data_IF_251969528924
#
_entry.id   IF_251969528924
#
_cell.length_a   1.000
_cell.length_b   1.000
_cell.length_c   1.000
_cell.angle_alpha   90.00
_cell.angle_beta   90.00
_cell.angle_gamma   90.00
#
_symmetry.space_group_name_H-M   'P 1'
#
loop_
_entity.id
_entity.type
_entity.pdbx_description
1 polymer ?
#
# COMPACT_ATOMS: atom_id res chain seq x y z
N UNK A 1 41.02 11.68 -28.13
CA UNK A 1 41.34 13.35 -27.57
C UNK A 1 41.77 12.73 -25.73
N UNK A 2 42.87 13.80 -25.75
CA UNK A 2 43.54 13.36 -24.05
C UNK A 2 42.61 14.05 -23.17
N UNK A 3 42.18 12.97 -22.42
CA UNK A 3 41.11 13.27 -21.29
C UNK A 3 42.22 13.88 -20.03
N UNK A 4 42.34 14.86 -19.65
CA UNK A 4 43.21 15.39 -18.38
C UNK A 4 42.34 15.34 -17.68
N UNK A 5 42.91 15.28 -16.19
CA UNK A 5 42.34 14.74 -14.81
C UNK A 5 41.43 15.91 -14.43
N UNK A 6 41.97 17.16 -14.96
CA UNK A 6 41.22 18.27 -14.74
C UNK A 6 39.92 18.25 -15.29
N UNK A 7 39.61 17.79 -16.25
CA UNK A 7 38.54 17.47 -17.01
C UNK A 7 37.60 16.27 -16.58
N UNK A 8 37.98 15.70 -16.27
CA UNK A 8 37.27 14.07 -15.37
C UNK A 8 37.04 14.21 -14.51
N UNK A 9 37.85 15.10 -13.44
CA UNK A 9 36.83 15.57 -11.97
C UNK A 9 35.79 16.82 -12.29
N UNK A 10 35.70 18.02 -13.36
CA UNK A 10 34.77 18.65 -13.50
C UNK A 10 33.43 17.82 -14.08
N UNK A 11 33.60 17.02 -14.51
CA UNK A 11 32.48 15.72 -15.39
C UNK A 11 31.96 15.07 -13.94
N UNK A 12 32.61 14.40 -12.82
CA UNK A 12 32.16 13.89 -11.90
C UNK A 12 31.43 14.95 -10.77
N UNK A 13 32.01 16.15 -10.91
CA UNK A 13 31.56 17.58 -10.14
C UNK A 13 29.83 17.84 -10.95
N UNK A 14 30.07 17.83 -11.83
CA UNK A 14 28.40 18.49 -12.67
C UNK A 14 27.55 16.91 -12.57
N UNK A 15 28.34 16.10 -12.81
CA UNK A 15 26.91 14.81 -12.30
C UNK A 15 26.66 14.25 -11.02
N UNK A 16 27.39 14.86 -10.25
CA UNK A 16 26.67 14.67 -8.45
C UNK A 16 25.95 15.55 -8.30
N UNK A 17 26.14 16.76 -8.60
CA UNK A 17 25.71 18.36 -8.73
C UNK A 17 24.19 18.12 -9.41
N UNK A 18 24.14 17.67 -10.56
CA UNK A 18 22.56 17.24 -11.32
C UNK A 18 22.41 16.28 -10.44
N UNK A 19 22.55 14.94 -10.26
CA UNK A 19 22.26 14.07 -9.75
C UNK A 19 21.45 14.52 -8.32
N UNK A 20 22.28 15.45 -7.23
CA UNK A 20 21.86 15.98 -5.82
C UNK A 20 20.49 16.90 -6.23
N UNK A 21 20.58 17.54 -7.10
CA UNK A 21 19.02 18.32 -7.79
C UNK A 21 18.35 17.72 -7.98
N UNK A 22 18.22 16.65 -8.85
CA UNK A 22 17.11 15.71 -9.40
C UNK A 22 16.63 14.70 -8.09
N UNK A 23 17.47 14.57 -6.81
CA UNK A 23 17.22 13.54 -5.64
C UNK A 23 16.18 14.50 -4.88
N UNK A 24 17.20 15.56 -4.55
CA UNK A 24 16.16 16.73 -4.09
C UNK A 24 14.67 17.05 -4.57
N UNK A 25 14.72 17.71 -5.70
CA UNK A 25 13.81 17.85 -6.22
C UNK A 25 12.53 16.37 -6.25
N UNK A 26 12.92 15.59 -6.15
CA UNK A 26 12.20 14.43 -6.03
C UNK A 26 11.40 14.11 -4.75
N UNK A 27 12.47 14.45 -3.50
CA UNK A 27 12.00 14.01 -2.33
C UNK A 27 11.55 15.13 -1.60
N UNK A 28 11.41 16.61 -2.27
CA UNK A 28 10.52 17.16 -1.89
C UNK A 28 9.19 17.50 -2.58
N UNK A 29 8.77 16.88 -3.94
CA UNK A 29 7.70 16.13 -4.01
C UNK A 29 7.07 15.13 -3.60
N UNK A 30 7.86 14.03 -3.39
CA UNK A 30 7.20 12.67 -2.26
C UNK A 30 6.94 13.53 -0.85
N UNK A 31 7.36 14.35 -0.54
CA UNK A 31 6.68 15.20 0.85
C UNK A 31 5.92 15.44 0.54
N UNK A 32 5.59 16.13 -0.68
CA UNK A 32 3.84 16.66 -0.82
C UNK A 32 2.93 16.27 -1.40
N UNK A 33 3.37 15.15 -1.98
CA UNK A 33 2.41 13.68 -2.43
C UNK A 33 2.12 12.72 -1.81
N UNK A 34 2.49 12.86 -0.54
CA UNK A 34 2.29 12.17 0.56
C UNK A 34 0.80 11.32 0.80
N UNK A 35 0.44 10.28 1.43
CA UNK A 35 -0.87 10.28 1.98
C UNK A 35 -0.69 10.46 3.34
N UNK A 36 -1.84 11.29 3.28
CA UNK A 36 -2.24 11.75 4.67
C UNK A 36 -2.49 10.43 5.47
N UNK A 37 -2.11 10.86 6.82
CA UNK A 37 -3.01 10.24 7.95
C UNK A 37 -4.23 11.27 8.51
N UNK A 38 -5.46 10.50 8.23
CA UNK A 38 -6.31 11.59 8.48
C UNK A 38 -6.99 11.87 10.43
N UNK A 39 -7.43 12.88 10.25
CA UNK A 39 -8.01 12.99 11.89
C UNK A 39 -9.12 11.62 12.33
N UNK A 40 -9.47 11.48 11.54
CA UNK A 40 -10.67 10.45 12.17
C UNK A 40 -10.94 9.63 10.84
N UNK A 41 -11.36 8.25 10.74
CA UNK A 41 -12.23 7.46 9.84
C UNK A 41 -13.32 7.26 10.82
N UNK A 42 -14.42 7.73 9.95
CA UNK A 42 -16.56 7.60 10.57
C UNK A 42 -16.72 6.42 9.64
N UNK A 43 -17.65 5.67 10.21
CA UNK A 43 -18.78 5.20 9.48
C UNK A 43 -20.04 6.10 8.88
N UNK A 44 -20.88 5.24 8.07
CA UNK A 44 -21.91 6.31 7.69
C UNK A 44 -22.88 6.81 8.37
N UNK A 45 -22.90 6.42 9.74
CA UNK A 45 -23.80 7.25 10.55
C UNK A 45 -22.73 8.45 11.59
N UNK A 46 -21.34 8.33 10.84
CA UNK A 46 -20.57 9.41 11.33
C UNK A 46 -20.01 9.17 13.36
N UNK A 47 -20.08 7.72 13.29
CA UNK A 47 -19.34 7.43 14.38
C UNK A 47 -18.07 7.04 14.18
N UNK A 48 -16.94 7.57 15.06
CA UNK A 48 -15.59 7.45 14.78
C UNK A 48 -15.63 5.95 15.31
N UNK A 49 -14.79 5.66 13.79
CA UNK A 49 -14.13 4.30 13.88
C UNK A 49 -12.91 4.31 14.27
N UNK A 50 -11.97 4.98 14.12
CA UNK A 50 -10.42 4.92 14.26
C UNK A 50 -9.92 6.82 14.34
N UNK A 51 -8.82 6.85 15.04
CA UNK A 51 -8.38 8.02 14.58
C UNK A 51 -7.15 8.34 14.81
N UNK A 52 -6.36 9.75 14.29
CA UNK A 52 -4.78 9.41 13.98
C UNK A 52 -4.37 8.95 14.73
N UNK A 53 -4.28 9.33 15.93
CA UNK A 53 -3.61 8.59 17.35
C UNK A 53 -3.52 7.35 17.22
N UNK A 54 -4.77 6.57 17.34
CA UNK A 54 -4.92 4.91 16.98
C UNK A 54 -3.65 4.18 16.01
N UNK A 55 -3.87 5.18 14.66
CA UNK A 55 -3.18 4.93 13.35
C UNK A 55 -1.52 4.73 13.55
N UNK A 56 -1.12 6.17 14.61
CA UNK A 56 0.39 6.13 15.35
C UNK A 56 0.64 5.42 16.23
N UNK A 57 -0.39 4.71 17.63
CA UNK A 57 -0.27 4.16 18.09
C UNK A 57 0.12 2.45 17.68
N UNK A 58 -0.53 2.21 16.56
CA UNK A 58 -0.39 0.92 15.45
C UNK A 58 1.06 0.98 14.64
N UNK A 59 1.51 2.18 14.05
CA UNK A 59 2.63 1.67 13.61
C UNK A 59 3.76 2.17 14.92
N UNK A 60 3.94 2.43 15.97
CA UNK A 60 4.74 2.21 17.20
C UNK A 60 4.49 0.83 17.15
N UNK A 61 3.50 0.44 17.53
CA UNK A 61 3.26 -1.36 17.87
C UNK A 61 3.84 -2.11 16.92
N UNK A 62 3.83 -1.89 15.82
CA UNK A 62 4.43 -2.33 14.51
C UNK A 62 6.32 -2.14 14.64
N UNK A 63 6.54 -1.14 14.48
CA UNK A 63 8.15 -0.90 15.34
C UNK A 63 8.44 -1.64 16.33
N UNK A 64 7.81 -1.29 17.38
CA UNK A 64 8.06 -2.00 18.66
C UNK A 64 8.22 -3.22 18.53
N UNK A 65 8.03 -4.45 17.82
CA UNK A 65 7.86 -5.79 18.08
C UNK A 65 8.48 -5.58 16.46
N UNK A 66 8.66 -5.43 15.82
CA UNK A 66 10.00 -5.39 14.97
C UNK A 66 9.42 -6.14 13.48
N UNK A 67 7.95 -5.95 13.25
CA UNK A 67 7.19 -6.65 12.43
C UNK A 67 7.91 -6.76 11.24
N UNK A 68 8.67 -5.62 10.39
CA UNK A 68 9.07 -5.68 9.50
C UNK A 68 10.25 -7.22 9.39
N UNK A 69 10.69 -7.45 10.26
CA UNK A 69 11.54 -8.59 10.44
C UNK A 69 11.18 -9.88 10.42
N UNK A 70 9.91 -9.87 10.25
CA UNK A 70 8.64 -10.84 10.07
C UNK A 70 8.21 -10.99 8.50
N UNK A 71 7.38 -9.83 8.60
CA UNK A 71 6.53 -9.75 7.36
C UNK A 71 7.56 -8.30 6.72
N UNK A 72 6.22 -7.97 6.08
CA UNK A 72 6.70 -6.62 5.02
C UNK A 72 5.45 -4.98 5.39
N UNK A 73 5.39 -4.44 5.19
CA UNK A 73 4.55 -3.23 4.75
C UNK A 73 4.62 -2.38 3.44
N UNK A 74 3.87 -2.13 2.61
CA UNK A 74 4.08 -1.36 1.75
C UNK A 74 5.49 -2.19 0.35
N UNK A 75 5.53 -3.32 0.87
CA UNK A 75 6.37 -4.14 -0.25
C UNK A 75 8.04 -4.48 0.29
N UNK A 76 8.05 -3.21 1.75
CA UNK A 76 9.52 -2.75 2.56
C UNK A 76 9.15 -4.12 3.49
N UNK A 77 9.96 -5.00 3.88
CA UNK A 77 10.28 -5.66 4.82
C UNK A 77 10.57 -7.44 4.90
N UNK A 78 11.09 -8.23 5.86
CA UNK A 78 11.05 -9.47 5.35
C UNK A 78 9.99 -9.84 4.92
N UNK A 79 10.62 -11.41 4.39
CA UNK A 79 9.26 -12.28 3.24
C UNK A 79 9.14 -13.61 4.06
N UNK A 80 9.21 -13.46 5.16
CA UNK A 80 8.85 -15.04 6.22
C UNK A 80 7.55 -14.91 6.31
N UNK A 81 6.86 -13.96 7.08
CA UNK A 81 5.30 -13.50 6.91
C UNK A 81 4.95 -12.95 5.97
N UNK A 82 3.81 -12.55 5.65
CA UNK A 82 3.04 -11.49 4.37
C UNK A 82 3.42 -10.03 4.16
N UNK A 83 2.75 -9.69 3.37
CA UNK A 83 2.57 -8.42 3.50
C UNK A 83 1.71 -7.60 3.97
N UNK A 84 1.48 -7.17 5.26
CA UNK A 84 0.25 -6.23 5.81
C UNK A 84 -0.72 -5.45 4.74
N UNK A 85 0.60 -4.85 4.59
CA UNK A 85 -1.11 -3.55 3.65
C UNK A 85 -1.72 -5.02 2.52
N UNK A 86 -0.59 -5.64 1.70
CA UNK A 86 -1.45 -6.30 0.64
C UNK A 86 -2.93 -7.56 1.21
N UNK A 87 -2.19 -8.04 2.41
CA UNK A 87 -2.99 -9.00 3.23
C UNK A 87 -4.48 -7.99 3.49
N UNK A 88 -3.91 -7.24 4.77
CA UNK A 88 -5.28 -6.13 4.99
C UNK A 88 -6.46 -5.99 3.93
N UNK A 89 -6.13 -5.62 2.35
CA UNK A 89 -6.55 -4.91 1.75
C UNK A 89 -7.48 -6.05 0.91
N UNK A 90 -6.70 -7.32 0.77
CA UNK A 90 -7.36 -8.73 0.34
C UNK A 90 -8.66 -8.98 1.43
N UNK A 91 -8.57 -8.92 2.99
CA UNK A 91 -8.84 -9.17 3.99
C UNK A 91 -10.29 -8.08 3.71
N UNK A 92 -10.11 -7.18 3.59
CA UNK A 92 -11.35 -5.54 3.54
C UNK A 92 -11.70 -6.23 2.37
N UNK A 93 -11.61 -6.64 1.28
CA UNK A 93 -12.32 -6.79 0.10
C UNK A 93 -13.34 -8.44 0.14
N UNK A 94 -12.59 -9.05 0.85
CA UNK A 94 -13.17 -10.45 1.45
C UNK A 94 -14.51 -10.48 1.78
N UNK A 95 -14.10 -9.77 3.24
CA UNK A 95 -15.29 -9.31 4.81
C UNK A 95 -16.02 -8.42 3.90
N UNK A 96 -15.99 -7.45 2.75
CA UNK A 96 -16.77 -6.32 1.97
C UNK A 96 -18.12 -7.21 1.17
N UNK A 97 -17.37 -8.24 0.37
CA UNK A 97 -18.30 -9.13 -0.51
C UNK A 97 -18.98 -9.83 0.32
N UNK A 98 -18.91 -10.81 1.25
CA UNK A 98 -19.58 -11.15 2.42
C UNK A 98 -20.49 -10.29 3.00
N UNK A 99 -20.12 -9.01 3.26
CA UNK A 99 -21.59 -8.18 3.90
C UNK A 99 -22.35 -7.68 2.64
N UNK A 100 -21.87 -7.68 1.47
CA UNK A 100 -22.75 -7.01 0.31
C UNK A 100 -23.66 -8.38 0.15
N UNK A 101 -22.72 -9.82 -0.16
CA UNK A 101 -23.54 -11.40 -0.12
C UNK A 101 -24.59 -11.57 0.60
N UNK A 102 -24.49 -11.49 1.76
CA UNK A 102 -25.50 -11.35 3.15
C UNK A 102 -26.23 -10.62 2.96
N UNK A 103 -26.48 -9.04 2.54
CA UNK A 103 -27.63 -7.85 2.45
C UNK A 103 -28.47 -8.21 1.52
N UNK A 104 -27.51 -8.71 -0.07
CA UNK A 104 -28.80 -8.63 -0.84
C UNK A 104 -29.10 -9.91 -1.03
N UNK A 105 -28.67 -10.75 -1.14
CA UNK A 105 -29.43 -12.23 -1.65
C UNK A 105 -29.20 -13.35 -0.11
N UNK A 106 -28.81 -12.71 1.40
CA UNK A 106 -29.00 -13.41 2.32
C UNK A 106 -28.41 -14.70 2.77
N UNK A 107 -27.44 -15.05 1.94
CA UNK A 107 -26.24 -16.09 1.65
C UNK A 107 -25.04 -15.87 1.78
N UNK A 108 -23.67 -16.55 1.98
CA UNK A 108 -21.98 -16.27 2.19
C UNK A 108 -22.00 -16.07 0.47
N UNK A 109 -20.84 -15.41 0.20
CA UNK A 109 -20.30 -15.40 -0.86
C UNK A 109 -20.07 -16.45 -1.90
N UNK A 110 -19.25 -17.44 -0.95
CA UNK A 110 -18.93 -18.69 -1.78
C UNK A 110 -19.97 -19.48 -2.15
N UNK A 111 -21.28 -19.62 -1.94
CA UNK A 111 -22.47 -20.38 -1.85
C UNK A 111 -23.43 -19.39 -3.06
N UNK A 112 -23.28 -18.17 -3.87
CA UNK A 112 -23.60 -17.25 -4.77
C UNK A 112 -23.14 -17.97 -5.89
N UNK A 113 -24.26 -17.74 -7.00
CA UNK A 113 -23.96 -18.12 -7.98
C UNK A 113 -23.00 -17.49 -8.99
N UNK A 114 -22.05 -17.92 -10.16
CA UNK A 114 -21.75 -16.96 -10.67
C UNK A 114 -22.25 -15.70 -10.88
N UNK A 115 -23.56 -15.12 -11.62
CA UNK A 115 -23.85 -14.09 -11.88
C UNK A 115 -23.71 -12.82 -10.74
N UNK A 116 -24.64 -13.62 -9.06
CA UNK A 116 -24.65 -12.90 -7.92
C UNK A 116 -23.14 -12.60 -7.67
N UNK A 117 -21.98 -13.20 -7.62
CA UNK A 117 -21.11 -13.38 -7.33
C UNK A 117 -20.15 -11.87 -7.84
N UNK A 118 -20.48 -12.29 -9.36
CA UNK A 118 -19.97 -10.91 -10.03
C UNK A 118 -20.57 -9.69 -9.84
N UNK A 119 -22.10 -9.61 -9.62
CA UNK A 119 -22.63 -8.38 -9.19
C UNK A 119 -21.80 -7.88 -7.81
N UNK A 120 -21.57 -8.91 -6.80
CA UNK A 120 -21.31 -8.36 -5.47
C UNK A 120 -19.60 -7.87 -5.81
N UNK A 121 -19.14 -8.48 -6.34
CA UNK A 121 -17.76 -8.17 -6.70
C UNK A 121 -17.44 -6.72 -7.41
N UNK A 122 -18.66 -6.54 -8.56
CA UNK A 122 -18.62 -5.23 -9.04
C UNK A 122 -18.91 -4.24 -7.94
N UNK A 123 -20.09 -4.43 -7.30
CA UNK A 123 -20.50 -3.22 -5.95
C UNK A 123 -19.35 -3.60 -5.17
N UNK A 124 -18.21 -4.19 -4.41
CA UNK A 124 -17.24 -4.06 -3.75
C UNK A 124 -16.00 -3.40 -4.43
N UNK A 125 -15.82 -3.17 -5.85
CA UNK A 125 -14.72 -2.63 -6.43
C UNK A 125 -15.66 -0.88 -6.91
N UNK A 126 -16.75 -1.02 -6.78
CA UNK A 126 -17.24 0.27 -7.25
C UNK A 126 -16.94 1.05 -5.77
N UNK A 127 -17.20 0.68 -4.61
CA UNK A 127 -17.22 0.90 -3.16
C UNK A 127 -16.11 1.41 -2.49
N UNK A 128 -15.10 1.10 -3.37
CA UNK A 128 -13.50 0.84 -2.90
C UNK A 128 -12.59 1.94 -3.73
N UNK A 129 -13.44 2.33 -4.92
CA UNK A 129 -12.91 3.12 -5.97
C UNK A 129 -13.36 4.62 -5.62
N UNK A 130 -13.74 5.04 -4.62
CA UNK A 130 -14.33 6.26 -3.86
C UNK A 130 -13.10 7.22 -3.56
N UNK A 131 -12.76 7.93 -4.94
CA UNK A 131 -11.91 8.72 -4.54
C UNK A 131 -11.94 9.76 -3.20
N UNK A 132 -10.84 9.99 -2.61
CA UNK A 132 -11.04 10.73 -1.27
C UNK A 132 -10.62 12.66 -1.61
N UNK A 133 -11.75 13.44 -1.05
CA UNK A 133 -12.05 14.11 -1.79
C UNK A 133 -10.55 15.44 -1.04
N UNK A 134 -9.50 14.76 -0.38
CA UNK A 134 -8.69 15.73 0.49
C UNK A 134 -9.02 15.77 1.94
N UNK A 135 -10.26 16.10 2.04
CA UNK A 135 -10.52 16.54 3.94
C UNK A 135 -10.04 15.42 4.52
N UNK A 136 -9.98 15.86 6.34
CA UNK A 136 -9.19 15.58 7.11
C UNK A 136 -9.80 14.37 7.77
N UNK A 137 -11.16 13.95 7.50
CA UNK A 137 -12.15 12.46 7.65
C UNK A 137 -12.24 12.17 6.59
N UNK A 138 -11.85 10.16 6.69
CA UNK A 138 -12.31 9.63 5.78
C UNK A 138 -13.78 8.94 6.04
N UNK A 139 -14.83 8.68 5.13
CA UNK A 139 -15.82 7.98 5.09
C UNK A 139 -16.31 6.25 4.93
N UNK A 140 -16.34 5.75 5.76
CA UNK A 140 -16.39 4.83 5.35
C UNK A 140 -17.82 3.92 5.42
N UNK A 141 -17.71 2.90 4.17
CA UNK A 141 -19.25 2.30 3.83
C UNK A 141 -19.91 1.67 5.22
N UNK A 142 -20.99 1.01 4.66
CA UNK A 142 -21.07 0.15 6.27
C UNK A 142 -20.21 -1.39 6.04
N UNK A 143 -19.96 -1.54 5.00
CA UNK A 143 -19.55 -2.72 4.30
C UNK A 143 -18.09 -2.71 4.60
N UNK A 144 -17.39 -1.45 4.43
CA UNK A 144 -15.89 -1.03 4.95
C UNK A 144 -15.78 -1.16 6.29
N UNK A 145 -16.84 -0.09 7.38
CA UNK A 145 -17.01 -0.20 8.89
C UNK A 145 -16.98 -1.73 9.45
N UNK A 146 -17.94 -2.55 8.75
CA UNK A 146 -17.91 -3.85 8.99
C UNK A 146 -16.27 -5.15 9.07
N UNK A 147 -15.64 -4.26 7.75
CA UNK A 147 -14.63 -4.87 6.94
C UNK A 147 -13.31 -4.77 8.25
N UNK A 148 -12.85 -3.08 8.41
CA UNK A 148 -12.67 -3.01 9.42
C UNK A 148 -12.60 -3.62 10.65
N UNK A 149 -13.72 -3.91 11.11
CA UNK A 149 -13.75 -4.67 12.77
C UNK A 149 -13.49 -6.46 12.31
N UNK A 150 -13.78 -6.57 11.54
CA UNK A 150 -13.26 -8.25 11.21
C UNK A 150 -11.92 -8.04 11.13
N UNK A 151 -11.12 -7.63 10.09
CA UNK A 151 -9.79 -7.14 10.34
C UNK A 151 -9.05 -7.00 11.54
N UNK A 152 -9.21 -6.23 12.20
CA UNK A 152 -8.78 -6.02 13.47
C UNK A 152 -9.01 -7.14 14.69
N UNK A 153 -10.36 -8.02 14.60
CA UNK A 153 -10.65 -8.89 15.03
C UNK A 153 -9.25 -10.06 14.93
N UNK A 154 -9.12 -10.30 13.27
CA UNK A 154 -8.35 -11.79 12.98
C UNK A 154 -6.48 -11.22 13.35
N UNK A 155 -6.95 -9.69 13.02
CA UNK A 155 -5.40 -8.91 13.82
C UNK A 155 -4.90 -9.38 15.30
N UNK A 156 -6.12 -9.74 16.10
CA UNK A 156 -5.95 -9.65 17.52
C UNK A 156 -5.48 -11.08 17.39
N UNK A 157 -6.19 -12.14 16.89
CA UNK A 157 -6.27 -13.57 16.86
C UNK A 157 -4.86 -14.15 16.40
N UNK A 158 -4.69 -13.31 15.27
CA UNK A 158 -3.10 -13.73 14.29
C UNK A 158 -2.01 -12.99 15.23
N UNK A 159 -1.80 -12.18 15.67
CA UNK A 159 -0.48 -11.55 16.08
C UNK A 159 -0.49 -11.23 17.68
N UNK A 160 -1.71 -11.09 18.50
CA UNK A 160 -1.77 -11.99 19.73
C UNK A 160 -1.94 -12.66 20.97
N UNK A 161 -2.82 -13.89 19.92
CA UNK A 161 -3.31 -15.19 20.30
C UNK A 161 -1.73 -16.23 19.27
N UNK A 162 -1.78 -15.92 18.58
CA UNK A 162 -1.04 -16.31 17.81
C UNK A 162 -1.34 -17.49 17.01
N UNK A 163 -0.31 -17.49 15.66
CA UNK A 163 -0.85 -18.34 14.67
C UNK A 163 0.52 -19.32 14.46
N UNK A 164 0.89 -20.08 14.83
CA UNK A 164 2.13 -21.52 14.68
C UNK A 164 2.22 -21.99 13.77
N UNK A 165 0.94 -21.79 12.34
CA UNK A 165 1.16 -22.52 11.11
C UNK A 165 1.84 -21.38 9.69
N UNK A 166 1.63 -20.01 10.43
CA UNK A 166 1.94 -19.09 9.94
C UNK A 166 3.40 -18.08 10.57
N UNK A 167 3.78 -18.74 11.45
CA UNK A 167 5.28 -18.40 12.15
C UNK A 167 4.99 -17.95 13.26
N UNK A 168 3.75 -17.08 13.71
CA UNK A 168 3.80 -16.27 15.01
C UNK A 168 3.63 -16.55 16.15
N UNK A 169 4.20 -16.41 16.89
CA UNK A 169 4.12 -16.88 18.36
C UNK A 169 3.19 -16.49 19.29
N UNK A 170 2.27 -17.17 19.54
CA UNK A 170 1.86 -16.42 20.98
C UNK A 170 2.43 -14.95 21.73
N UNK A 171 1.91 -14.23 21.75
CA UNK A 171 2.15 -12.41 22.57
C UNK A 171 3.37 -11.84 21.55
N UNK A 172 3.31 -11.92 20.35
CA UNK A 172 4.23 -11.42 19.31
C UNK A 172 4.13 -10.10 19.34
N UNK A 173 2.93 -9.66 19.88
CA UNK A 173 2.19 -8.15 20.07
C UNK A 173 2.11 -8.56 21.52
N UNK A 174 2.33 -7.94 22.61
CA UNK A 174 1.82 -8.48 24.35
C UNK A 174 0.63 -7.96 24.45
N UNK A 175 -0.15 -7.35 23.97
CA UNK A 175 -1.51 -6.86 24.38
C UNK A 175 -2.61 -7.03 22.99
N UNK A 176 -3.93 -7.29 23.46
CA UNK A 176 -5.05 -7.10 22.31
C UNK A 176 -4.94 -5.80 22.08
N UNK A 177 -5.11 -4.77 22.74
CA UNK A 177 -5.13 -3.56 22.60
C UNK A 177 -4.06 -2.97 20.89
N UNK A 178 -2.53 -3.11 21.62
CA UNK A 178 -1.55 -3.00 20.40
C UNK A 178 -1.87 -3.75 19.30
N UNK A 179 -2.47 -4.86 19.80
CA UNK A 179 -3.11 -5.76 18.18
C UNK A 179 -3.61 -4.85 17.35
N UNK A 180 -4.97 -4.50 17.56
CA UNK A 180 -6.20 -3.85 17.44
C UNK A 180 -5.49 -2.86 16.42
N UNK A 181 -4.62 -1.90 17.44
CA UNK A 181 -3.92 -0.63 16.47
C UNK A 181 -2.90 -0.99 15.72
N UNK A 182 -2.09 -1.82 15.64
CA UNK A 182 -1.40 -2.52 14.68
C UNK A 182 -2.48 -2.77 13.48
N UNK A 183 -3.77 -3.49 13.61
CA UNK A 183 -5.02 -3.84 12.75
C UNK A 183 -4.77 -2.40 11.97
N UNK A 184 -5.29 -1.26 12.52
CA UNK A 184 -5.88 0.41 12.47
C UNK A 184 -4.58 1.23 10.85
N UNK A 185 -3.18 0.66 11.95
CA UNK A 185 -2.16 1.03 10.88
C UNK A 185 -2.10 0.08 9.40
N UNK A 186 -2.52 -1.33 9.54
CA UNK A 186 -2.11 -1.98 8.55
C UNK A 186 -3.50 -1.20 7.41
N UNK A 187 -4.84 -1.45 8.23
CA UNK A 187 -6.37 -0.27 7.41
C UNK A 187 -5.97 0.54 6.66
N UNK A 188 -4.96 1.58 7.20
CA UNK A 188 -4.87 2.97 6.88
C UNK A 188 -3.90 2.79 6.08
N UNK A 189 -2.87 1.69 6.03
CA UNK A 189 -2.02 2.06 4.50
C UNK A 189 -2.78 0.61 3.41
N UNK A 190 -3.68 -0.27 3.85
CA UNK A 190 -4.94 -0.90 2.72
C UNK A 190 -5.44 0.16 2.30
N UNK A 191 -5.76 1.22 2.43
CA UNK A 191 -6.88 2.91 2.23
C UNK A 191 -6.08 3.47 1.50
N UNK A 192 -5.11 3.91 1.47
CA UNK A 192 -4.43 4.42 0.58
C UNK A 192 -3.81 4.22 -1.01
N UNK A 193 -3.67 2.37 -0.46
CA UNK A 193 -3.15 1.76 -1.13
C UNK A 193 -3.69 1.73 -2.89
N UNK A 194 -5.61 1.67 -2.78
CA UNK A 194 -7.02 1.67 -3.80
C UNK A 194 -7.27 2.94 -3.24
N UNK A 195 -7.12 4.12 -2.82
CA UNK A 195 -7.45 5.51 -2.87
C UNK A 195 -6.91 6.23 -3.73
N UNK A 196 -7.07 6.95 -4.66
CA UNK A 196 -7.03 7.81 -6.15
C UNK A 196 -6.91 8.90 -4.87
N UNK A 197 -5.15 9.76 -5.75
CA UNK A 197 -4.63 10.90 -5.40
C UNK A 197 -5.76 11.99 -5.44
N UNK A 198 -6.23 12.73 -5.11
CA UNK A 198 -7.04 14.33 -5.70
C UNK A 198 -6.36 14.66 -6.79
N UNK A 199 -6.80 14.56 -7.81
CA UNK A 199 -6.95 14.77 -9.40
C UNK A 199 -6.47 13.90 -9.90
N UNK A 200 -6.12 12.28 -9.48
CA UNK A 200 -5.58 11.66 -10.28
C UNK A 200 -6.13 10.01 -10.72
N UNK A 201 -6.23 9.91 -11.21
CA UNK A 201 -6.91 8.14 -12.17
C UNK A 201 -5.60 6.88 -11.46
N UNK A 202 -4.50 7.54 -10.08
CA UNK A 202 -4.16 6.50 -9.93
C UNK A 202 -4.26 6.48 -7.95
N UNK A 203 -3.42 5.81 -7.50
CA UNK A 203 -3.88 5.49 -5.99
C UNK A 203 -2.03 6.34 -5.52
N UNK A 204 -2.67 6.18 -4.14
CA UNK A 204 -1.26 6.88 -3.42
C UNK A 204 0.04 6.01 -3.43
N UNK A 205 -0.27 4.68 -3.52
CA UNK A 205 0.68 3.63 -4.16
C UNK A 205 0.90 3.61 -5.58
N UNK A 206 0.38 3.87 -6.89
CA UNK A 206 0.60 3.88 -8.24
C UNK A 206 0.21 2.34 -8.03
N UNK A 207 -0.97 1.92 -7.61
CA UNK A 207 -2.00 0.47 -7.73
C UNK A 207 -1.06 -0.57 -7.03
N UNK A 208 -0.34 -0.34 -6.05
CA UNK A 208 0.05 -1.44 -5.62
C UNK A 208 -0.36 -1.44 -3.96
N UNK A 209 -0.88 -2.34 -3.86
CA UNK A 209 -0.59 -3.69 -3.96
C UNK A 209 -1.35 -4.70 -4.93
N UNK A 210 -0.95 -5.54 -6.18
CA UNK A 210 -2.23 -5.90 -6.93
C UNK A 210 -3.25 -6.74 -6.00
N UNK A 211 -4.31 -6.06 -6.40
CA UNK A 211 -5.92 -6.29 -6.10
C UNK A 211 -6.48 -6.03 -7.06
N UNK A 212 -7.16 -7.17 -7.56
CA UNK A 212 -7.94 -6.67 -8.78
C UNK A 212 -9.95 -6.42 -8.36
N UNK A 213 -9.81 -7.15 -6.82
CA UNK A 213 -11.28 -7.05 -5.90
C UNK A 213 -11.24 -5.25 -5.62
N UNK A 214 -9.88 -4.72 -5.19
CA UNK A 214 -10.00 -3.04 -5.32
C UNK A 214 -9.75 -2.22 -6.57
N UNK A 215 -9.87 -2.60 -7.74
CA UNK A 215 -9.45 -2.16 -8.66
C UNK A 215 -7.70 -1.66 -9.45
N UNK A 216 -6.96 -2.22 -8.28
CA UNK A 216 -5.64 -2.19 -8.57
C UNK A 216 -4.49 -3.39 -9.63
N UNK A 217 -4.23 -2.91 -10.63
CA UNK A 217 -3.35 -3.10 -11.71
C UNK A 217 -2.27 -2.43 -11.86
N UNK A 218 -1.43 -3.04 -12.83
CA UNK A 218 0.11 -1.96 -13.33
C UNK A 218 -0.67 -0.55 -14.36
N UNK A 219 -0.49 0.38 -13.34
CA UNK A 219 -0.17 1.63 -14.57
C UNK A 219 0.48 1.49 -15.84
N UNK A 220 -0.24 2.00 -16.74
CA UNK A 220 0.20 2.62 -17.85
C UNK A 220 1.79 3.02 -18.24
N UNK A 221 1.76 4.10 -16.72
CA UNK A 221 3.00 4.70 -16.68
C UNK A 221 4.09 3.72 -16.01
N UNK A 222 3.75 2.77 -15.53
CA UNK A 222 4.59 1.75 -15.03
C UNK A 222 5.23 1.04 -15.99
N UNK A 223 4.33 0.69 -17.07
CA UNK A 223 4.51 -0.17 -18.15
C UNK A 223 5.80 0.52 -19.06
N UNK A 224 5.44 2.25 -19.84
CA UNK A 224 6.13 2.46 -20.25
C UNK A 224 7.62 2.86 -19.63
N UNK A 225 8.19 3.33 -18.61
CA UNK A 225 8.72 3.34 -17.83
C UNK A 225 9.57 2.56 -17.57
N UNK A 226 9.37 1.41 -18.16
CA UNK A 226 9.90 -0.26 -17.69
C UNK A 226 10.26 -0.50 -18.98
N UNK A 227 9.88 -0.35 -20.09
CA UNK A 227 10.32 -0.05 -21.79
C UNK A 227 11.50 0.78 -21.58
N UNK A 228 11.38 1.79 -21.26
CA UNK A 228 12.02 3.34 -21.39
C UNK A 228 13.41 2.67 -20.85
N UNK A 229 13.23 2.48 -19.57
CA UNK A 229 14.64 2.02 -18.68
C UNK A 229 15.42 0.58 -19.87
N UNK A 230 14.74 -0.09 -19.76
CA UNK A 230 15.30 -1.24 -20.58
C UNK A 230 16.45 -0.39 -21.59
N UNK A 231 15.24 -0.25 -22.64
CA UNK A 231 16.32 0.55 -23.71
C UNK A 231 17.37 1.43 -23.45
N UNK A 232 17.11 2.57 -22.36
CA UNK A 232 18.52 3.35 -22.18
C UNK A 232 19.46 1.92 -21.37
N UNK A 233 19.36 0.85 -20.46
CA UNK A 233 20.31 0.27 -19.99
C UNK A 233 20.71 -0.69 -21.37
N UNK A 234 20.04 -1.20 -22.35
CA UNK A 234 21.12 -1.87 -23.60
C UNK A 234 21.39 -0.36 -23.96
N UNK A 235 21.01 0.82 -24.23
CA UNK A 235 22.10 1.61 -25.22
C UNK A 235 23.22 2.38 -24.36
N UNK A 236 23.10 2.06 -23.14
CA UNK A 236 24.05 3.05 -22.17
C UNK A 236 25.34 1.97 -22.16
N UNK A 237 24.94 0.48 -21.96
CA UNK A 237 25.52 -0.56 -22.33
C UNK A 237 26.39 -0.31 -23.49
N UNK A 238 25.87 -0.26 -24.42
CA UNK A 238 26.45 -0.42 -25.98
C UNK A 238 27.07 0.93 -26.28
N UNK A 239 27.11 1.76 -25.66
CA UNK A 239 27.93 3.30 -25.83
C UNK A 239 28.75 3.25 -24.75
N UNK A 240 28.67 2.71 -23.53
CA UNK A 240 29.84 2.96 -22.69
C UNK A 240 31.19 1.47 -23.37
N UNK A 241 31.09 0.70 -24.29
CA UNK A 241 31.90 -0.34 -24.97
C UNK A 241 32.30 0.38 -25.67
N UNK A 242 31.46 0.65 -26.80
CA UNK A 242 31.83 1.54 -28.00
C UNK A 242 32.71 2.95 -27.11
N UNK A 243 32.90 3.42 -26.35
CA UNK A 243 33.87 4.66 -25.86
C UNK A 243 34.95 3.66 -25.15
N UNK A 244 34.78 2.61 -24.54
CA UNK A 244 36.16 1.99 -24.01
C UNK A 244 36.90 1.67 -24.86
N UNK A 245 36.21 1.24 -26.60
CA UNK A 245 37.22 0.27 -27.34
C UNK A 245 37.74 1.73 -27.66
N UNK A 246 37.22 3.05 -27.91
CA UNK A 246 37.57 4.06 -28.62
C UNK A 246 38.62 5.08 -28.13
N UNK A 247 38.99 4.79 -26.83
CA UNK A 247 39.91 5.66 -25.66
C UNK A 247 41.47 4.62 -26.25
#
# INVERSE_FOLDING_TARGET
>A
MQLTRKTIAKVIVAAFLLNLVVMGAGAWLAYQEAPPIPEEVVGPDGEAIVTDGEIRDGKAAFQQYGLMNHGSILGNGAYYGEDYTAETLELKAQHMRDYYAREEYGAAYDALDSAERAAVAQTVREDLDEAHDGSDTVEYSAAEAYAHERVTETYVERYHEGDHARGVPEDMIQSPEEAREFADFALWTAWFSHTDRPGSDNSYTNEWPYSPPAGNDATGAAMIWSVVAMVLLVGAAGAAILLYKSV
#
